data_IF_231395707405
#
_entry.id   IF_231395707405
#
_cell.length_a   1.000
_cell.length_b   1.000
_cell.length_c   1.000
_cell.angle_alpha   90.00
_cell.angle_beta   90.00
_cell.angle_gamma   90.00
#
_symmetry.space_group_name_H-M   'P 1'
#
loop_
_entity.id
_entity.type
_entity.pdbx_description
1 polymer ?
#
# COMPACT_ATOMS: atom_id res chain seq x y z
N UNK A 1 3.84 22.73 23.76
CA UNK A 1 4.05 21.13 23.21
C UNK A 1 4.30 20.36 24.42
N UNK A 2 3.66 20.10 25.23
CA UNK A 2 3.84 18.42 26.24
C UNK A 2 4.68 17.67 25.88
N UNK A 3 6.15 17.22 26.85
CA UNK A 3 6.66 15.90 26.11
C UNK A 3 6.23 15.02 26.62
N UNK A 4 5.08 14.46 26.67
CA UNK A 4 4.12 13.37 26.61
C UNK A 4 3.64 13.02 24.93
N UNK A 5 3.31 14.00 24.28
CA UNK A 5 2.56 14.26 22.98
C UNK A 5 3.75 13.50 22.00
N UNK A 6 5.24 14.19 21.96
CA UNK A 6 6.52 14.18 21.44
C UNK A 6 6.68 12.64 21.42
N UNK A 7 6.68 12.01 23.23
CA UNK A 7 6.82 10.80 23.25
C UNK A 7 5.78 9.59 22.27
N UNK A 8 4.88 9.93 22.69
CA UNK A 8 3.61 8.92 21.94
C UNK A 8 3.97 9.18 20.39
N UNK A 9 3.71 10.09 19.74
CA UNK A 9 4.05 9.83 18.53
C UNK A 9 5.24 9.66 17.82
N UNK A 10 6.55 9.68 18.75
CA UNK A 10 7.88 8.88 18.44
C UNK A 10 7.33 7.38 18.33
N UNK A 11 6.78 6.83 19.12
CA UNK A 11 6.49 5.48 19.37
C UNK A 11 5.39 5.45 17.97
N UNK A 12 4.60 5.84 17.98
CA UNK A 12 3.89 5.61 17.01
C UNK A 12 4.78 5.47 15.47
N UNK A 13 5.04 6.19 15.41
CA UNK A 13 6.39 6.45 14.10
C UNK A 13 7.29 5.02 13.84
N UNK A 14 7.58 4.49 15.49
CA UNK A 14 8.72 3.93 15.63
C UNK A 14 7.38 2.53 15.36
N UNK A 15 6.56 2.33 15.76
CA UNK A 15 5.34 1.33 15.47
C UNK A 15 5.16 1.13 13.69
N UNK A 16 4.73 2.40 13.08
CA UNK A 16 4.59 2.45 11.81
C UNK A 16 5.82 2.18 10.93
N UNK A 17 7.03 1.57 11.29
CA UNK A 17 8.32 1.42 10.68
C UNK A 17 8.47 0.38 10.86
N UNK A 18 8.07 -0.41 11.72
CA UNK A 18 8.48 -1.41 12.01
C UNK A 18 7.40 -2.84 11.83
N UNK A 19 6.06 -2.39 11.23
CA UNK A 19 5.09 -3.10 11.21
C UNK A 19 5.47 -3.07 8.78
N UNK A 20 5.84 -1.39 8.83
CA UNK A 20 6.41 -1.28 7.37
C UNK A 20 7.63 -2.67 7.18
N UNK A 21 8.70 -2.32 7.91
CA UNK A 21 10.14 -3.11 8.11
C UNK A 21 9.63 -4.73 8.30
N UNK A 22 8.67 -5.06 9.00
CA UNK A 22 8.33 -6.72 9.10
C UNK A 22 7.41 -7.07 7.85
N UNK A 23 6.41 -6.38 7.64
CA UNK A 23 5.16 -6.79 6.35
C UNK A 23 6.19 -7.09 5.13
N UNK A 24 6.41 -5.75 4.88
CA UNK A 24 7.62 -5.11 3.25
C UNK A 24 8.56 -6.00 3.14
N UNK A 25 9.51 -6.18 3.89
CA UNK A 25 10.84 -6.83 4.20
C UNK A 25 10.70 -8.28 4.60
N UNK A 26 10.83 -8.60 5.97
CA UNK A 26 10.57 -9.55 6.84
C UNK A 26 10.18 -10.83 6.28
N UNK A 27 8.53 -10.38 6.04
CA UNK A 27 7.83 -11.92 5.37
C UNK A 27 8.25 -11.96 3.71
N UNK A 28 8.78 -11.57 2.81
CA UNK A 28 9.03 -11.55 1.35
C UNK A 28 10.26 -12.57 1.61
N UNK A 29 11.40 -12.28 2.73
CA UNK A 29 12.64 -12.61 2.55
C UNK A 29 12.11 -14.46 3.26
N UNK A 30 11.43 -14.04 4.44
CA UNK A 30 10.94 -15.52 5.36
C UNK A 30 10.69 -16.31 3.93
N UNK A 31 9.88 -15.83 2.84
CA UNK A 31 9.03 -16.40 1.57
C UNK A 31 9.96 -17.57 0.53
N UNK A 32 11.07 -16.23 0.33
CA UNK A 32 12.16 -16.31 -0.18
C UNK A 32 12.82 -17.48 0.19
N UNK A 33 13.58 -17.63 1.46
CA UNK A 33 14.10 -18.33 2.16
C UNK A 33 13.18 -19.61 2.05
N UNK A 34 11.90 -19.67 2.29
CA UNK A 34 11.17 -21.05 2.49
C UNK A 34 11.25 -21.56 0.87
N UNK A 35 11.26 -21.29 -0.30
CA UNK A 35 11.11 -21.45 -1.65
C UNK A 35 12.80 -21.15 -2.16
N UNK A 36 13.58 -21.11 -1.52
CA UNK A 36 14.98 -21.18 -1.79
C UNK A 36 14.76 -20.22 -2.74
N UNK A 37 14.86 -19.12 -2.87
CA UNK A 37 14.90 -18.17 -3.79
C UNK A 37 16.12 -17.09 -3.55
N UNK A 38 17.20 -17.01 -4.61
CA UNK A 38 17.90 -16.11 -3.46
C UNK A 38 17.99 -14.73 -3.17
N UNK A 39 17.89 -14.88 -2.00
CA UNK A 39 18.10 -13.61 -1.16
C UNK A 39 18.20 -12.11 -2.34
N UNK A 40 19.26 -11.99 -2.78
CA UNK A 40 19.57 -10.83 -3.68
C UNK A 40 18.61 -10.49 -4.55
N UNK A 41 17.67 -11.77 -5.36
CA UNK A 41 16.26 -11.63 -5.82
C UNK A 41 15.17 -11.00 -5.30
N UNK A 42 15.21 -11.17 -4.42
CA UNK A 42 14.01 -11.05 -3.02
C UNK A 42 14.05 -9.14 -2.74
N UNK A 43 15.41 -8.90 -2.76
CA UNK A 43 15.28 -7.47 -2.38
C UNK A 43 15.51 -7.03 -3.74
N UNK A 44 15.68 -7.21 -4.49
CA UNK A 44 15.44 -6.50 -6.43
C UNK A 44 14.09 -6.37 -6.22
N UNK A 45 13.35 -7.59 -6.15
CA UNK A 45 11.89 -7.23 -6.21
C UNK A 45 11.23 -6.28 -5.35
N UNK A 46 11.72 -6.13 -4.11
CA UNK A 46 11.16 -5.04 -2.87
C UNK A 46 11.50 -3.85 -3.84
N UNK A 47 12.86 -3.67 -3.92
CA UNK A 47 13.31 -2.75 -4.23
C UNK A 47 12.37 -1.59 -5.82
N UNK A 48 12.33 -2.69 -6.68
CA UNK A 48 11.30 -2.35 -7.63
C UNK A 48 10.01 -1.99 -7.94
N UNK A 49 9.55 -2.99 -6.27
CA UNK A 49 8.47 -2.56 -5.98
C UNK A 49 8.03 -1.19 -5.65
N UNK A 50 8.97 -0.96 -4.67
CA UNK A 50 8.71 0.38 -4.01
C UNK A 50 9.02 1.97 -4.91
N UNK A 51 10.03 1.45 -6.17
CA UNK A 51 10.58 2.55 -7.31
C UNK A 51 9.38 2.25 -8.59
N UNK A 52 9.17 1.03 -9.27
CA UNK A 52 8.20 1.32 -10.11
C UNK A 52 6.76 0.70 -9.94
N UNK A 53 5.96 0.46 -8.56
CA UNK A 53 4.91 0.21 -8.51
C UNK A 53 4.36 -1.16 -8.55
N UNK A 54 2.94 -1.02 -9.73
CA UNK A 54 3.23 -2.48 -10.30
C UNK A 54 3.29 -2.87 -11.47
N UNK A 55 4.53 -1.93 -11.83
CA UNK A 55 5.47 -1.84 -13.09
C UNK A 55 6.66 -3.21 -12.37
N UNK A 56 6.99 -3.45 -11.57
CA UNK A 56 7.91 -4.01 -10.89
C UNK A 56 7.38 -5.97 -11.10
N UNK A 57 6.28 -5.79 -11.55
CA UNK A 57 6.10 -7.34 -12.09
C UNK A 57 6.72 -7.65 -13.47
N UNK A 58 7.08 -6.23 -14.38
CA UNK A 58 8.44 -6.85 -15.06
C UNK A 58 9.57 -6.65 -14.74
N UNK A 59 10.11 -6.29 -13.47
CA UNK A 59 11.19 -6.50 -13.17
C UNK A 59 11.31 -8.42 -12.49
N UNK A 60 10.29 -8.21 -12.17
CA UNK A 60 10.07 -9.78 -11.35
C UNK A 60 10.01 -10.78 -11.95
N UNK A 61 9.16 -10.74 -13.04
CA UNK A 61 9.74 -12.12 -14.49
C UNK A 61 11.10 -11.78 -15.07
N UNK A 62 11.17 -10.79 -15.43
CA UNK A 62 12.72 -10.51 -15.74
C UNK A 62 14.10 -10.90 -15.06
N UNK A 63 13.91 -10.83 -13.66
CA UNK A 63 14.60 -12.17 -12.64
C UNK A 63 14.50 -13.44 -12.63
N UNK A 64 13.00 -14.03 -13.63
CA UNK A 64 13.37 -15.57 -13.60
C UNK A 64 12.25 -16.17 -12.56
N UNK A 65 11.74 -15.34 -11.52
CA UNK A 65 11.20 -15.74 -10.78
C UNK A 65 9.84 -15.97 -10.66
N UNK A 66 9.16 -16.75 -10.18
CA UNK A 66 7.74 -17.45 -10.16
C UNK A 66 6.92 -16.48 -10.01
N UNK A 67 5.57 -16.39 -11.08
CA UNK A 67 4.60 -15.51 -10.57
C UNK A 67 3.59 -15.39 -9.68
N UNK A 68 3.55 -16.25 -9.34
CA UNK A 68 3.10 -16.07 -7.75
C UNK A 68 3.79 -15.96 -6.25
N UNK A 69 4.99 -16.55 -6.83
CA UNK A 69 5.45 -15.39 -5.77
C UNK A 69 5.97 -14.04 -5.96
N UNK A 70 6.23 -13.77 -7.17
CA UNK A 70 6.18 -11.93 -7.11
C UNK A 70 4.90 -11.41 -7.40
N UNK A 71 3.92 -11.92 -6.77
CA UNK A 71 2.68 -11.25 -6.73
C UNK A 71 2.37 -11.43 -5.36
N UNK A 72 3.37 -12.48 -4.58
CA UNK A 72 2.86 -12.47 -3.38
C UNK A 72 3.71 -11.68 -2.34
N UNK A 73 4.92 -11.34 -3.18
CA UNK A 73 5.69 -10.31 -2.26
C UNK A 73 5.43 -9.18 -3.26
N UNK A 74 4.89 -8.35 -3.61
CA UNK A 74 4.54 -7.57 -3.84
C UNK A 74 3.31 -6.82 -3.28
N UNK A 75 2.44 -8.11 -2.57
CA UNK A 75 1.19 -7.89 -2.01
C UNK A 75 2.00 -7.50 -0.63
N UNK A 76 2.71 -8.24 -0.36
CA UNK A 76 3.45 -8.25 1.22
C UNK A 76 3.84 -6.55 1.21
N UNK A 77 4.75 -6.22 0.18
CA UNK A 77 5.05 -4.71 -0.15
C UNK A 77 4.44 -3.94 0.55
N UNK A 78 2.85 -4.55 -0.49
CA UNK A 78 1.80 -2.89 -0.52
C UNK A 78 1.55 -3.00 0.68
N UNK A 79 1.00 -4.13 1.09
CA UNK A 79 0.31 -3.74 2.87
C UNK A 79 1.53 -2.75 4.10
N UNK A 80 2.47 -3.63 3.47
CA UNK A 80 3.60 -2.78 4.99
C UNK A 80 3.46 -1.60 4.68
N UNK A 81 3.23 -0.91 3.35
CA UNK A 81 3.41 0.49 3.30
C UNK A 81 2.61 1.38 3.12
N UNK A 82 1.29 0.50 2.69
CA UNK A 82 -0.58 0.83 3.77
C UNK A 82 -0.58 1.36 4.56
N UNK A 83 -0.32 0.35 5.53
CA UNK A 83 -0.47 0.07 6.73
C UNK A 83 0.23 1.31 7.16
N UNK A 84 2.03 1.45 7.13
CA UNK A 84 2.66 2.68 7.29
C UNK A 84 2.30 3.63 7.18
N UNK A 85 1.41 4.31 5.73
CA UNK A 85 0.81 5.39 5.85
C UNK A 85 0.27 5.98 6.36
N UNK A 86 -1.15 4.97 6.91
CA UNK A 86 -2.06 5.11 7.84
C UNK A 86 -1.77 5.62 8.94
N UNK A 87 -0.65 4.66 9.76
CA UNK A 87 -0.09 4.48 10.82
C UNK A 87 0.93 6.48 11.67
N UNK A 88 1.37 6.77 9.96
CA UNK A 88 2.06 7.91 10.04
C UNK A 88 0.98 9.60 9.84
N UNK A 89 0.16 9.15 8.96
CA UNK A 89 -1.12 10.31 8.83
C UNK A 89 -1.86 10.15 9.68
N UNK A 90 -2.36 9.24 10.76
CA UNK A 90 -2.83 9.10 12.31
C UNK A 90 -2.38 10.00 13.08
N UNK A 91 -0.69 9.34 13.68
CA UNK A 91 0.71 10.24 13.77
C UNK A 91 0.30 11.99 13.93
N UNK A 92 0.25 12.41 12.50
CA UNK A 92 0.63 13.49 12.54
C UNK A 92 -1.15 13.92 12.66
N UNK A 93 -2.20 13.65 12.31
CA UNK A 93 -3.44 14.10 12.82
C UNK A 93 -3.69 14.43 14.41
N UNK A 94 -3.00 13.61 15.41
CA UNK A 94 -3.23 13.98 16.70
C UNK A 94 -2.19 14.80 17.06
N UNK A 95 -0.93 14.99 16.53
CA UNK A 95 0.63 15.70 16.75
C UNK A 95 -0.24 17.30 16.46
N UNK A 96 -0.70 17.49 15.23
CA UNK A 96 -1.07 18.36 14.86
C UNK A 96 -2.18 18.93 15.05
N UNK A 97 -2.74 19.86 15.45
CA UNK A 97 -3.68 20.66 15.54
C UNK A 97 -4.63 21.17 14.26
N UNK A 98 -3.87 21.72 13.56
CA UNK A 98 -4.17 22.11 12.44
C UNK A 98 -4.55 20.71 11.52
N UNK A 99 -4.03 19.61 11.29
CA UNK A 99 -4.33 18.73 11.22
C UNK A 99 -5.58 17.89 11.34
N UNK A 100 -5.20 17.49 12.76
CA UNK A 100 -6.89 17.16 13.50
C UNK A 100 -7.80 17.67 13.54
N UNK A 101 -7.98 18.91 13.41
CA UNK A 101 -9.32 20.04 13.01
C UNK A 101 -9.49 19.85 11.42
N UNK A 102 -8.53 20.07 10.35
CA UNK A 102 -8.94 19.62 9.20
C UNK A 102 -9.56 18.43 8.58
N UNK A 103 -8.97 17.21 9.19
CA UNK A 103 -9.63 15.68 9.30
C UNK A 103 -10.62 15.78 10.64
N UNK A 104 -11.14 16.47 11.21
CA UNK A 104 -12.70 16.64 12.13
C UNK A 104 -13.60 17.48 11.08
N UNK A 105 -13.18 18.80 10.40
CA UNK A 105 -13.50 19.38 9.49
C UNK A 105 -14.15 18.46 8.66
N UNK A 106 -13.61 17.43 8.01
CA UNK A 106 -13.56 16.63 6.58
C UNK A 106 -14.38 15.57 6.67
N UNK A 107 -14.90 15.21 8.01
CA UNK A 107 -15.62 14.11 8.52
C UNK A 107 -17.00 14.84 8.84
N UNK A 108 -16.99 15.76 9.45
CA UNK A 108 -18.48 16.45 9.61
C UNK A 108 -18.98 17.14 7.94
N UNK A 109 -18.29 17.36 7.38
CA UNK A 109 -18.44 17.80 5.40
C UNK A 109 -19.10 15.84 5.20
N UNK A 110 -18.54 14.76 5.32
CA UNK A 110 -19.27 13.58 4.93
C UNK A 110 -19.81 13.65 5.79
N UNK A 111 -20.10 13.04 6.60
CA UNK A 111 -21.33 13.41 7.41
C UNK A 111 -22.69 13.76 6.53
N UNK A 112 -22.30 15.00 5.67
CA UNK A 112 -23.44 15.51 4.77
C UNK A 112 -23.88 14.57 3.49
N UNK A 113 -22.57 13.67 2.99
CA UNK A 113 -22.62 12.60 2.06
C UNK A 113 -22.91 11.09 2.20
N UNK A 114 -23.57 10.47 3.10
CA UNK A 114 -23.49 9.20 3.42
C UNK A 114 -23.31 8.09 2.41
N UNK A 115 -23.84 8.08 1.03
CA UNK A 115 -23.48 7.53 0.04
C UNK A 115 -21.62 7.42 -0.55
N UNK A 116 -21.27 9.17 -0.26
CA UNK A 116 -19.77 8.85 -0.65
C UNK A 116 -19.23 8.00 1.04
N UNK A 117 -19.16 8.52 1.71
CA UNK A 117 -18.97 7.81 3.15
C UNK A 117 -18.90 6.39 3.32
N UNK A 118 -20.42 5.74 2.25
CA UNK A 118 -20.38 4.22 2.52
C UNK A 118 -19.82 3.85 1.81
N UNK A 119 -19.60 4.42 0.47
CA UNK A 119 -19.24 3.40 -0.80
C UNK A 119 -18.34 3.97 -1.55
N UNK A 120 -17.46 5.58 -0.65
CA UNK A 120 -16.63 5.71 -1.49
C UNK A 120 -15.40 5.11 -1.48
N UNK A 121 -15.22 4.82 -0.40
CA UNK A 121 -14.27 3.13 -0.53
C UNK A 121 -13.53 2.47 -1.32
N UNK A 122 -14.91 2.27 -2.48
CA UNK A 122 -14.59 1.47 -3.54
C UNK A 122 -13.69 1.82 -4.99
N UNK A 123 -13.91 3.17 -5.18
CA UNK A 123 -13.82 4.18 -5.86
C UNK A 123 -11.72 4.24 -5.66
N UNK A 124 -11.77 3.84 -4.38
CA UNK A 124 -10.21 2.86 -4.57
C UNK A 124 -9.45 2.00 -5.04
N UNK A 125 -10.06 1.15 -5.70
CA UNK A 125 -10.43 0.20 -6.47
C UNK A 125 -9.72 0.69 -8.14
N UNK A 126 -9.46 1.79 -8.33
CA UNK A 126 -9.41 2.38 -9.99
C UNK A 126 -8.38 3.00 -9.59
N UNK A 127 -7.84 3.66 -8.34
CA UNK A 127 -6.47 4.41 -8.32
C UNK A 127 -5.99 3.87 -8.48
N UNK A 128 -5.30 2.61 -7.44
CA UNK A 128 -3.68 1.50 -7.86
C UNK A 128 -3.49 1.44 -9.32
N UNK A 129 -4.50 1.54 -10.03
CA UNK A 129 -4.63 0.93 -11.64
C UNK A 129 -3.45 2.05 -12.38
N UNK A 130 -3.61 2.97 -11.81
CA UNK A 130 -2.64 4.72 -12.22
C UNK A 130 -1.03 4.81 -12.33
N UNK A 131 -0.29 4.54 -12.98
CA UNK A 131 0.53 3.80 -13.11
C UNK A 131 1.93 4.44 -12.05
N UNK A 132 1.53 5.47 -11.60
CA UNK A 132 2.57 6.92 -11.31
C UNK A 132 2.24 7.09 -9.67
N UNK A 133 0.91 7.12 -9.73
CA UNK A 133 0.40 8.06 -8.51
C UNK A 133 -0.38 7.38 -7.77
N UNK A 134 -1.10 5.88 -8.26
CA UNK A 134 -2.34 5.38 -8.10
C UNK A 134 -2.21 4.85 -6.40
N UNK A 135 -1.24 3.89 -5.81
CA UNK A 135 -1.52 3.04 -4.45
C UNK A 135 -1.20 4.32 -4.01
N UNK A 136 -0.04 5.06 -3.51
CA UNK A 136 0.53 5.90 -2.50
C UNK A 136 -0.98 7.02 -2.28
N UNK A 137 -1.44 7.62 -3.24
CA UNK A 137 -1.95 8.77 -3.03
C UNK A 137 -3.72 7.82 -2.84
N UNK A 138 -4.03 6.53 -3.31
CA UNK A 138 -5.27 6.41 -2.63
C UNK A 138 -5.55 5.98 -1.80
N UNK A 139 -4.11 5.74 -0.84
CA UNK A 139 -3.94 5.73 0.66
C UNK A 139 -4.24 6.74 1.45
N UNK A 140 -3.64 7.78 1.14
CA UNK A 140 -3.77 9.15 1.51
C UNK A 140 -5.38 9.76 1.33
N UNK A 141 -6.05 9.26 0.22
CA UNK A 141 -7.00 9.85 -0.15
C UNK A 141 -8.42 9.25 0.48
N UNK A 142 -8.54 7.96 0.89
CA UNK A 142 -9.04 7.32 1.41
C UNK A 142 -8.97 7.67 3.30
N UNK A 143 -7.47 7.96 3.26
CA UNK A 143 -7.50 8.68 4.79
C UNK A 143 -8.16 9.76 5.21
N UNK A 144 -8.06 10.90 3.98
CA UNK A 144 -8.25 12.39 4.20
C UNK A 144 -10.07 12.48 4.10
N UNK A 145 -10.11 11.45 3.12
CA UNK A 145 -12.00 11.60 3.47
C UNK A 145 -12.38 10.72 4.33
N UNK A 146 -11.85 10.21 5.46
CA UNK A 146 -12.38 9.69 6.40
C UNK A 146 -13.08 8.10 6.42
N UNK A 147 -12.08 7.68 5.60
CA UNK A 147 -13.31 6.14 4.48
C UNK A 147 -12.89 4.79 5.72
N UNK A 148 -13.56 4.06 5.69
CA UNK A 148 -13.27 3.13 7.13
C UNK A 148 -11.93 2.18 6.43
N UNK A 149 -11.05 2.20 7.55
CA UNK A 149 -9.32 1.88 7.03
C UNK A 149 -9.46 0.65 6.47
N UNK A 150 -10.55 -0.51 7.41
CA UNK A 150 -10.45 -1.79 6.62
C UNK A 150 -10.88 -2.10 5.36
N UNK A 151 -11.63 -1.25 4.73
CA UNK A 151 -12.34 -0.98 3.60
C UNK A 151 -11.55 -0.39 2.65
N UNK A 152 -11.15 0.21 3.02
CA UNK A 152 -10.43 1.21 2.22
C UNK A 152 -8.61 0.32 2.04
N UNK A 153 -7.85 -0.68 2.82
CA UNK A 153 -6.95 -1.09 2.51
C UNK A 153 -7.45 -2.55 1.54
N UNK A 154 -8.56 -3.02 1.70
CA UNK A 154 -9.13 -4.02 1.03
C UNK A 154 -9.07 -3.87 -0.16
N UNK A 155 -10.02 -2.42 -0.40
CA UNK A 155 -10.12 -2.04 -2.11
C UNK A 155 -8.76 -1.74 -2.78
N UNK A 156 -8.30 -0.70 -2.46
CA UNK A 156 -6.05 -0.43 -2.82
C UNK A 156 -6.13 -1.97 -2.56
N UNK A 157 -5.53 -3.06 -1.94
CA UNK A 157 -5.17 -4.24 -2.01
C UNK A 157 -5.95 -5.13 -3.39
N UNK A 158 -7.54 -4.96 -3.56
CA UNK A 158 -7.64 -5.42 -4.39
C UNK A 158 -8.01 -4.97 -5.87
N UNK A 159 -7.66 -3.39 -6.00
CA UNK A 159 -6.94 -3.10 -7.17
C UNK A 159 -5.78 -2.93 -7.75
N UNK A 160 -4.62 -3.16 -6.50
CA UNK A 160 -3.56 -3.46 -6.71
C UNK A 160 -2.86 -5.14 -7.03
N UNK A 161 -3.67 -5.91 -6.37
CA UNK A 161 -3.93 -7.45 -6.73
C UNK A 161 -4.41 -7.68 -8.59
N UNK A 162 -5.65 -6.87 -9.11
CA UNK A 162 -5.95 -7.21 -10.23
C UNK A 162 -4.71 -6.24 -11.44
N UNK A 163 -4.15 -5.11 -11.03
CA UNK A 163 -3.26 -4.41 -12.00
C UNK A 163 -2.09 -5.17 -11.99
N UNK A 164 -1.73 -5.63 -10.94
CA UNK A 164 -0.24 -6.38 -10.74
C UNK A 164 -0.28 -7.70 -11.49
N UNK A 165 -1.44 -8.74 -11.01
CA UNK A 165 -1.94 -9.57 -12.06
C UNK A 165 -2.15 -9.24 -13.50
N UNK A 166 -2.72 -8.52 -14.14
CA UNK A 166 -2.46 -8.28 -15.18
C UNK A 166 -1.11 -7.89 -15.86
N UNK A 167 -0.27 -7.17 -15.30
CA UNK A 167 0.44 -6.62 -16.06
C UNK A 167 1.48 -8.19 -15.86
N UNK A 168 1.74 -8.93 -14.91
CA UNK A 168 2.45 -10.53 -15.08
C UNK A 168 1.64 -10.78 -16.30
N UNK A 169 0.40 -11.11 -16.15
CA UNK A 169 -0.27 -11.95 -17.75
C UNK A 169 0.25 -11.24 -19.21
N UNK A 170 0.89 -9.66 -19.09
CA UNK A 170 1.31 -9.29 -19.89
C UNK A 170 2.73 -9.61 -19.96
N UNK A 171 3.52 -9.68 -18.53
CA UNK A 171 4.86 -10.18 -18.97
C UNK A 171 5.33 -11.69 -19.18
N UNK A 172 4.14 -12.28 -19.16
CA UNK A 172 4.26 -13.48 -19.41
C UNK A 172 4.25 -14.00 -20.76
N UNK A 173 4.01 -12.96 -21.86
CA UNK A 173 2.93 -12.92 -23.08
C UNK A 173 1.95 -13.44 -23.37
N UNK A 174 1.04 -13.67 -22.58
CA UNK A 174 0.03 -14.36 -22.82
C UNK A 174 -1.36 -13.29 -23.41
N UNK A 175 -0.68 -11.94 -23.38
CA UNK A 175 -1.61 -10.97 -23.98
C UNK A 175 -1.15 -10.66 -25.49
N UNK A 176 0.07 -11.34 -25.87
CA UNK A 176 0.38 -11.35 -26.95
C UNK A 176 0.17 -12.44 -27.83
N UNK A 177 -0.48 -13.72 -27.29
CA UNK A 177 -1.08 -14.56 -27.86
C UNK A 177 -2.68 -14.16 -28.15
N UNK A 178 -3.19 -13.46 -27.82
CA UNK A 178 -4.67 -12.72 -28.06
C UNK A 178 -4.84 -11.52 -29.18
N UNK A 179 -3.51 -10.84 -28.90
CA UNK A 179 -3.64 -9.81 -30.13
C UNK A 179 -3.08 -10.00 -31.56
#
# INVERSE_FOLDING_TARGET
>A
MDRSGVIDGIRRGARAIAIAFVASTLIPVVLGLLLSVPIGRVFSLIISTLLLQANAAFAGVGLGLNPVFILAVMISVELGIVLAIYEILDAFAEQSERVGRFTKSTEEKMKRYPILHKYGAVTLIILPMLPVIGLYSSVVIGWLLRWNRIQSIFFVTLGWVLVTGFLLLVALGFVQLIF
#
